data_IF_634894700622
#
_entry.id   IF_634894700622
#
_cell.length_a   1.000
_cell.length_b   1.000
_cell.length_c   1.000
_cell.angle_alpha   90.00
_cell.angle_beta   90.00
_cell.angle_gamma   90.00
#
_symmetry.space_group_name_H-M   'P 1'
#
loop_
_entity.id
_entity.type
_entity.pdbx_description
1 polymer ?
#
# COMPACT_ATOMS: atom_id res chain seq x y z
N UNK A 1 -2.14 22.55 4.33
CA UNK A 1 -2.85 21.36 3.44
C UNK A 1 -4.08 20.92 4.53
N UNK A 2 -4.85 20.45 3.79
CA UNK A 2 -6.32 19.87 4.72
C UNK A 2 -5.47 18.63 5.08
N UNK A 3 -6.77 17.99 5.93
CA UNK A 3 -6.61 16.33 6.59
C UNK A 3 -6.73 15.57 6.06
N UNK A 4 -6.12 14.44 5.78
CA UNK A 4 -6.36 13.27 5.36
C UNK A 4 -6.81 11.72 5.91
N UNK A 5 -6.75 12.33 7.12
CA UNK A 5 -7.89 11.23 8.39
C UNK A 5 -9.31 11.06 7.99
N UNK A 6 -8.92 10.17 8.44
CA UNK A 6 -10.21 9.12 8.00
C UNK A 6 -10.05 8.34 6.45
N UNK A 7 -9.67 8.54 5.47
CA UNK A 7 -9.55 7.41 4.86
C UNK A 7 -8.87 6.15 5.38
N UNK A 8 -8.98 5.15 4.83
CA UNK A 8 -9.22 3.67 5.30
C UNK A 8 -7.93 2.83 5.74
N UNK A 9 -6.90 3.66 4.41
CA UNK A 9 -5.27 2.98 4.79
C UNK A 9 -5.07 4.06 6.27
N UNK A 10 -5.25 4.94 6.46
CA UNK A 10 -4.68 5.42 7.89
C UNK A 10 -5.75 4.92 9.02
N UNK A 11 -5.23 3.76 8.77
CA UNK A 11 -6.08 3.16 10.63
C UNK A 11 -5.55 3.60 11.69
N UNK A 12 -5.92 3.47 12.61
CA UNK A 12 -5.79 3.35 13.87
C UNK A 12 -5.27 4.77 14.32
N UNK A 13 -5.34 5.02 15.49
CA UNK A 13 -5.07 6.51 16.10
C UNK A 13 -3.54 7.05 15.45
N UNK A 14 -3.86 8.01 14.94
CA UNK A 14 -2.62 8.26 14.22
C UNK A 14 -1.21 8.59 15.22
N UNK A 15 -1.34 9.38 16.43
CA UNK A 15 -0.25 9.12 17.26
C UNK A 15 0.86 8.24 17.82
N UNK A 16 -0.15 6.90 17.08
CA UNK A 16 0.74 5.54 17.48
C UNK A 16 0.42 4.70 15.66
N UNK A 17 0.41 5.51 14.87
CA UNK A 17 0.01 4.80 13.63
C UNK A 17 1.45 4.19 13.02
N UNK A 18 0.73 2.64 13.02
CA UNK A 18 2.20 2.03 12.60
C UNK A 18 2.57 2.90 10.85
N UNK A 19 3.24 3.14 10.49
CA UNK A 19 4.05 3.28 9.14
C UNK A 19 3.36 4.50 8.78
N UNK A 20 3.12 5.64 9.35
CA UNK A 20 2.41 7.09 9.36
C UNK A 20 2.83 7.45 7.99
N UNK A 21 4.22 7.67 7.93
CA UNK A 21 4.69 8.04 7.13
C UNK A 21 4.19 7.66 5.50
N UNK A 22 4.51 6.18 5.32
CA UNK A 22 4.35 5.38 4.29
C UNK A 22 2.55 5.63 3.67
N UNK A 23 1.61 5.71 4.57
CA UNK A 23 0.42 5.48 4.46
C UNK A 23 0.01 6.71 4.44
N UNK A 24 0.10 8.01 4.81
CA UNK A 24 0.02 9.18 4.02
C UNK A 24 0.50 8.96 3.15
N UNK A 25 2.14 8.72 2.30
CA UNK A 25 2.17 9.24 1.16
C UNK A 25 1.23 8.42 0.41
N UNK A 26 0.87 6.93 0.84
CA UNK A 26 -0.27 6.68 -0.16
C UNK A 26 -1.53 7.37 -0.40
N UNK A 27 -2.22 7.54 0.68
CA UNK A 27 -3.24 8.52 0.48
C UNK A 27 -3.24 9.87 0.01
N UNK A 28 -1.96 10.40 0.14
CA UNK A 28 -1.20 11.72 -0.93
C UNK A 28 -1.44 11.14 -2.46
N UNK A 29 -0.80 10.39 -2.55
CA UNK A 29 -0.97 9.94 -4.23
C UNK A 29 -2.30 9.30 -4.37
N UNK A 30 -2.92 8.86 -3.47
CA UNK A 30 -4.62 8.19 -3.86
C UNK A 30 -4.98 9.40 -4.45
N UNK A 31 -5.09 10.87 -3.60
CA UNK A 31 -5.54 11.99 -4.24
C UNK A 31 -5.18 12.70 -5.31
N UNK A 32 -3.66 12.06 -5.82
CA UNK A 32 -3.18 12.74 -7.02
C UNK A 32 -2.59 13.83 -6.57
N UNK A 33 -2.26 14.36 -5.01
CA UNK A 33 -1.24 14.98 -4.93
C UNK A 33 0.28 14.56 -4.75
N UNK A 34 1.20 15.91 -4.84
CA UNK A 34 2.47 15.04 -5.32
C UNK A 34 3.35 15.55 -4.08
N UNK A 35 2.56 16.36 -2.67
CA UNK A 35 3.43 16.81 -1.68
C UNK A 35 2.39 16.15 -0.86
N UNK A 36 2.57 16.02 0.75
CA UNK A 36 1.88 15.56 2.01
C UNK A 36 2.92 15.77 3.14
N UNK A 37 2.44 15.90 4.40
CA UNK A 37 3.09 16.24 5.48
C UNK A 37 2.54 14.94 6.57
N UNK A 38 3.42 15.04 7.19
CA UNK A 38 3.01 14.03 8.38
C UNK A 38 3.31 15.31 9.69
N UNK A 39 2.36 15.48 10.98
CA UNK A 39 2.04 16.10 12.08
C UNK A 39 1.94 15.59 13.45
N UNK A 40 2.64 15.96 14.22
CA UNK A 40 2.06 15.25 16.08
C UNK A 40 2.33 13.62 15.87
N UNK A 41 3.21 12.99 15.21
CA UNK A 41 3.67 11.61 15.28
C UNK A 41 2.32 10.30 13.82
N UNK A 42 1.76 11.31 13.17
CA UNK A 42 1.37 10.93 12.24
C UNK A 42 0.12 10.86 11.89
N UNK A 43 -0.50 12.66 11.84
CA UNK A 43 -1.26 13.34 11.66
C UNK A 43 -1.15 13.21 9.86
N UNK A 44 -1.80 12.65 9.16
CA UNK A 44 -1.36 13.12 7.87
C UNK A 44 -2.55 14.48 7.13
N UNK A 45 -1.97 14.66 6.30
CA UNK A 45 -2.39 16.01 5.44
C UNK A 45 -1.52 16.16 3.87
N UNK A 46 -2.19 16.97 2.81
CA UNK A 46 -1.88 16.29 1.10
C UNK A 46 -3.12 17.07 1.04
N UNK A 47 -2.38 18.02 -0.56
CA UNK A 47 -3.10 18.92 -1.73
C UNK A 47 -2.46 19.26 -2.84
N UNK A 48 -3.46 19.29 -3.71
CA UNK A 48 -2.55 19.54 -5.02
C UNK A 48 -1.97 21.11 -5.24
N UNK A 49 -2.32 21.79 -4.16
CA UNK A 49 -1.43 22.84 -4.09
C UNK A 49 -0.35 22.95 -3.04
N UNK A 50 0.15 21.69 -2.67
CA UNK A 50 0.64 21.82 -1.30
C UNK A 50 2.55 22.08 -2.06
N UNK A 51 2.75 21.59 -3.09
CA UNK A 51 4.17 22.15 -3.49
C UNK A 51 4.65 23.61 -3.33
N UNK A 52 3.30 24.71 -3.46
CA UNK A 52 3.25 26.37 -3.47
C UNK A 52 3.14 26.85 -2.26
N UNK A 53 2.17 26.21 -1.43
CA UNK A 53 1.75 26.70 0.04
C UNK A 53 2.48 26.30 1.23
N UNK A 54 2.76 25.22 0.95
CA UNK A 54 3.66 24.19 2.48
C UNK A 54 4.87 25.40 3.43
N UNK A 55 5.41 26.45 2.16
CA UNK A 55 6.36 27.03 3.05
C UNK A 55 5.61 28.29 3.68
N UNK A 56 5.01 28.60 3.68
CA UNK A 56 4.03 29.63 3.43
C UNK A 56 4.26 30.40 5.37
N UNK A 57 4.22 29.71 6.26
CA UNK A 57 4.89 29.63 7.46
C UNK A 57 6.49 29.45 8.00
N UNK A 58 7.18 29.19 7.05
CA UNK A 58 8.32 29.12 6.85
C UNK A 58 8.91 27.59 7.83
N UNK A 59 10.19 27.48 8.33
CA UNK A 59 10.67 26.58 8.42
C UNK A 59 10.39 26.18 10.11
N UNK A 60 10.06 25.34 10.39
CA UNK A 60 9.80 24.97 11.67
C UNK A 60 10.97 23.95 12.56
N UNK A 61 11.61 24.15 13.86
CA UNK A 61 12.50 23.29 14.46
C UNK A 61 11.65 22.40 15.60
N UNK A 62 10.66 22.21 15.73
CA UNK A 62 9.68 21.26 16.38
C UNK A 62 9.53 19.94 15.72
N UNK A 63 10.15 19.58 14.36
CA UNK A 63 9.85 18.53 13.76
C UNK A 63 10.86 17.20 14.82
N UNK A 64 10.45 15.94 15.21
CA UNK A 64 10.66 14.98 15.55
C UNK A 64 12.04 14.42 14.86
N UNK A 65 12.84 13.99 14.95
CA UNK A 65 13.72 13.53 14.05
C UNK A 65 13.39 11.86 13.93
N UNK A 66 12.25 11.24 14.09
CA UNK A 66 11.64 10.21 13.78
C UNK A 66 11.03 10.88 12.23
N UNK A 67 10.71 12.10 12.01
CA UNK A 67 9.83 12.29 10.06
C UNK A 67 8.54 12.33 10.68
N UNK A 68 8.43 12.26 11.57
CA UNK A 68 6.50 11.93 12.02
C UNK A 68 6.06 13.20 12.17
N UNK A 69 6.43 14.64 12.13
CA UNK A 69 6.05 16.10 12.57
C UNK A 69 6.68 16.32 14.42
N UNK A 70 6.31 17.49 14.64
CA UNK A 70 6.04 17.50 16.13
C UNK A 70 4.50 17.92 15.84
N UNK A 71 3.77 18.50 17.41
CA UNK A 71 2.97 18.77 17.84
C UNK A 71 2.40 19.87 16.98
N UNK A 72 3.08 20.74 16.78
CA UNK A 72 2.66 22.27 16.08
C UNK A 72 3.43 22.28 14.59
N UNK A 73 4.10 20.56 14.22
CA UNK A 73 5.35 21.12 13.21
C UNK A 73 5.14 19.89 11.79
N UNK A 74 5.14 20.30 10.49
CA UNK A 74 4.70 19.49 9.94
C UNK A 74 6.04 18.73 9.38
N UNK A 75 6.32 17.19 9.44
CA UNK A 75 7.03 16.91 8.04
C UNK A 75 6.59 17.10 6.95
N UNK A 76 6.65 17.88 5.88
CA UNK A 76 6.64 17.96 4.70
C UNK A 76 7.61 16.90 3.98
N UNK A 77 6.78 16.36 2.79
CA UNK A 77 7.87 15.08 1.75
C UNK A 77 7.17 15.37 0.15
N UNK A 78 7.83 15.33 -0.77
CA UNK A 78 7.83 15.01 -1.72
C UNK A 78 7.56 14.23 -3.01
N UNK A 79 6.64 13.39 -3.12
CA UNK A 79 6.30 12.16 -4.09
C UNK A 79 6.79 12.20 -5.08
N UNK A 80 8.52 11.59 -5.25
CA UNK A 80 9.13 11.72 -6.08
C UNK A 80 8.60 11.28 -7.65
N UNK A 81 7.90 10.84 -7.88
CA UNK A 81 7.07 10.05 -9.19
C UNK A 81 5.52 9.53 -8.63
N UNK A 82 4.33 9.89 -9.58
CA UNK A 82 3.59 8.94 -9.67
C UNK A 82 3.86 7.96 -10.46
N UNK A 83 3.78 6.71 -9.80
CA UNK A 83 3.09 5.82 -11.06
C UNK A 83 1.75 4.98 -11.12
N UNK A 84 1.51 5.04 -11.80
CA UNK A 84 0.00 4.67 -12.40
C UNK A 84 0.10 2.65 -12.46
N UNK A 85 -0.48 2.27 -11.34
CA UNK A 85 -0.39 0.67 -11.07
C UNK A 85 -2.03 0.50 -11.24
N UNK A 86 -1.95 -0.66 -12.44
CA UNK A 86 -3.17 -1.46 -13.06
C UNK A 86 -2.94 -2.39 -12.59
N UNK A 87 -4.02 -3.19 -12.63
CA UNK A 87 -4.22 -4.83 -12.19
C UNK A 87 -4.56 -5.90 -13.29
N UNK A 88 -4.28 -6.57 -13.82
CA UNK A 88 -4.56 -7.58 -14.68
C UNK A 88 -5.08 -8.99 -13.85
N UNK A 89 -6.22 -9.35 -13.68
CA UNK A 89 -6.53 -10.35 -13.27
C UNK A 89 -5.74 -11.66 -14.01
N UNK A 90 -5.04 -12.74 -13.32
CA UNK A 90 -4.45 -13.74 -13.89
C UNK A 90 -5.31 -14.96 -13.57
N UNK A 91 -6.18 -14.95 -12.63
CA UNK A 91 -7.44 -16.23 -12.25
C UNK A 91 -7.13 -16.42 -11.09
N UNK A 92 -8.16 -17.71 -10.87
CA UNK A 92 -8.02 -18.25 -9.35
C UNK A 92 -7.35 -19.82 -9.54
N UNK A 93 -6.09 -19.94 -9.14
CA UNK A 93 -5.10 -20.92 -9.19
C UNK A 93 -5.31 -22.01 -7.68
N UNK A 94 -5.07 -23.23 -8.06
CA UNK A 94 -5.29 -23.88 -6.44
C UNK A 94 -3.77 -23.50 -5.52
N UNK A 95 -3.85 -23.53 -4.10
CA UNK A 95 -2.90 -23.58 -3.54
C UNK A 95 -2.47 -24.89 -2.40
N UNK A 96 -1.58 -25.14 -1.88
CA UNK A 96 -1.45 -25.82 -0.84
C UNK A 96 -0.67 -25.78 0.29
N UNK A 97 -0.02 -26.32 1.28
CA UNK A 97 0.80 -25.99 2.53
C UNK A 97 2.43 -26.02 1.95
N UNK A 98 2.32 -26.77 0.51
CA UNK A 98 3.76 -25.96 -0.45
C UNK A 98 3.13 -25.27 -1.01
N UNK A 99 3.35 -23.78 -0.76
CA UNK A 99 3.20 -22.53 -1.57
C UNK A 99 3.44 -22.87 -2.59
N UNK A 100 2.51 -22.37 -4.06
CA UNK A 100 3.01 -21.85 -5.16
C UNK A 100 3.62 -20.67 -5.14
N UNK A 101 2.94 -19.79 -4.60
CA UNK A 101 3.58 -18.08 -3.94
C UNK A 101 3.65 -17.74 -2.60
N UNK A 102 4.99 -18.08 -2.11
CA UNK A 102 5.33 -17.38 -0.70
C UNK A 102 4.61 -16.39 -0.35
N UNK A 103 4.27 -16.40 1.21
CA UNK A 103 4.30 -14.79 1.81
C UNK A 103 4.99 -13.68 1.43
N UNK A 104 4.08 -12.34 1.81
CA UNK A 104 4.25 -11.45 2.85
C UNK A 104 4.25 -11.02 3.85
N UNK A 105 3.34 -11.78 4.61
CA UNK A 105 2.93 -11.25 5.43
C UNK A 105 4.26 -11.19 6.89
N UNK A 106 4.14 -10.18 7.42
CA UNK A 106 4.98 -9.93 8.60
C UNK A 106 6.16 -9.48 7.87
N UNK A 107 6.10 -9.11 6.54
CA UNK A 107 7.60 -8.58 5.18
C UNK A 107 7.58 -7.48 5.08
N UNK A 108 6.54 -7.21 4.99
CA UNK A 108 5.69 -5.59 5.20
C UNK A 108 4.81 -5.12 6.32
N UNK A 109 5.28 -3.72 6.26
CA UNK A 109 4.82 -3.00 7.46
C UNK A 109 2.92 -2.42 6.80
N UNK A 110 3.34 -2.23 5.77
CA UNK A 110 1.74 -1.80 5.21
C UNK A 110 0.73 -3.44 5.13
N UNK A 111 0.95 -4.28 5.55
CA UNK A 111 0.15 -5.75 5.84
C UNK A 111 0.00 -5.81 7.36
N UNK A 112 -0.50 -5.14 7.89
CA UNK A 112 -0.85 -4.91 9.18
C UNK A 112 -1.95 -5.48 9.78
N UNK A 113 -2.15 -5.62 10.91
CA UNK A 113 -3.54 -6.53 11.70
C UNK A 113 -3.82 -8.14 10.96
N UNK A 114 -5.09 -8.30 11.28
CA UNK A 114 -5.04 -9.89 10.44
C UNK A 114 -5.87 -9.50 9.23
N UNK A 115 -5.24 -10.78 8.41
CA UNK A 115 -5.27 -10.71 6.81
C UNK A 115 -6.75 -10.88 6.55
N UNK A 116 -7.55 -11.62 7.08
CA UNK A 116 -8.93 -12.04 7.66
C UNK A 116 -9.90 -10.67 7.53
N UNK A 117 -9.58 -9.56 7.88
CA UNK A 117 -10.53 -8.51 8.42
C UNK A 117 -9.81 -7.48 7.78
N UNK A 118 -8.30 -7.30 7.22
CA UNK A 118 -7.65 -6.38 6.88
C UNK A 118 -8.45 -5.47 5.74
N UNK A 119 -8.94 -4.46 5.72
CA UNK A 119 -8.82 -3.51 5.12
C UNK A 119 -8.44 -2.91 3.68
N UNK A 120 -8.71 -3.16 2.59
CA UNK A 120 -7.91 -3.05 1.44
C UNK A 120 -7.00 -3.72 1.00
N UNK A 121 -7.39 -4.97 1.34
CA UNK A 121 -6.09 -5.95 1.21
C UNK A 121 -5.46 -5.93 -0.26
N UNK A 122 -6.07 -5.84 -1.31
CA UNK A 122 -5.51 -5.83 -2.60
C UNK A 122 -4.24 -4.61 -2.55
N UNK A 123 -4.98 -3.39 -2.30
CA UNK A 123 -4.55 -2.67 -2.35
C UNK A 123 -2.93 -2.44 -1.77
N UNK A 124 -3.08 -2.68 -0.31
CA UNK A 124 -2.12 -3.39 0.67
C UNK A 124 -0.89 -4.40 0.13
N UNK A 125 -1.91 -5.24 -0.65
CA UNK A 125 -0.65 -6.85 -1.23
C UNK A 125 0.05 -6.09 -2.21
N UNK A 126 -0.75 -5.37 -3.39
CA UNK A 126 -0.09 -4.85 -4.54
C UNK A 126 1.07 -4.29 -4.07
N UNK A 127 0.81 -2.96 -2.80
CA UNK A 127 2.11 -2.50 -2.58
C UNK A 127 2.94 -2.73 -2.10
N UNK A 128 2.88 -3.70 -1.12
CA UNK A 128 4.06 -4.67 -0.34
C UNK A 128 4.90 -5.45 -1.67
N UNK A 129 4.25 -6.20 -2.94
CA UNK A 129 4.94 -7.04 -3.54
C UNK A 129 5.38 -5.69 -4.50
N UNK A 130 4.95 -4.94 -5.21
CA UNK A 130 5.71 -3.75 -6.38
C UNK A 130 6.39 -2.91 -5.33
N UNK A 131 6.74 -3.02 -3.59
CA UNK A 131 7.73 -2.31 -3.27
C UNK A 131 9.22 -3.32 -3.43
N UNK A 132 8.97 -4.32 -4.06
CA UNK A 132 9.60 -5.56 -3.68
C UNK A 132 10.36 -5.79 -5.27
N UNK A 133 9.73 -4.87 -6.12
CA UNK A 133 9.72 -4.60 -7.59
C UNK A 133 8.99 -6.26 -8.33
N UNK A 134 8.10 -6.70 -7.65
CA UNK A 134 7.55 -8.38 -7.99
C UNK A 134 6.22 -7.83 -9.05
N UNK A 135 6.46 -8.93 -9.92
CA UNK A 135 5.53 -8.30 -11.14
C UNK A 135 3.82 -8.92 -10.94
N UNK A 136 4.15 -10.30 -10.09
CA UNK A 136 3.26 -10.94 -9.62
C UNK A 136 2.18 -10.94 -8.53
N UNK A 137 1.65 -10.96 -7.50
CA UNK A 137 0.91 -11.64 -6.34
C UNK A 137 -0.37 -12.27 -6.61
N UNK A 138 -0.48 -12.47 -4.98
CA UNK A 138 -1.68 -12.98 -4.85
C UNK A 138 -2.30 -12.99 -3.39
N UNK A 139 -3.85 -13.31 -3.47
CA UNK A 139 -4.71 -12.75 -2.29
C UNK A 139 -4.97 -14.40 -2.18
N UNK A 140 -4.83 -15.00 -0.61
CA UNK A 140 -5.67 -15.92 -0.29
C UNK A 140 -6.46 -16.07 1.02
N UNK A 141 -7.56 -16.63 0.95
CA UNK A 141 -8.57 -17.11 2.10
C UNK A 141 -8.95 -16.08 2.85
N UNK A 142 -9.36 -14.62 2.37
CA UNK A 142 -9.93 -13.34 2.64
C UNK A 142 -8.52 -12.59 2.85
N UNK A 143 -7.69 -12.46 2.05
CA UNK A 143 -6.54 -11.35 1.87
C UNK A 143 -5.25 -11.30 2.29
N UNK A 144 -5.04 -12.41 2.61
CA UNK A 144 -3.80 -13.18 2.88
C UNK A 144 -2.75 -13.00 1.51
N UNK A 145 -1.52 -12.14 2.02
CA UNK A 145 -0.83 -11.75 0.37
C UNK A 145 0.09 -12.26 0.29
N UNK A 146 0.57 -13.26 -0.68
CA UNK A 146 2.05 -13.68 -1.52
C UNK A 146 2.19 -13.08 -2.16
N UNK A 147 3.71 -12.83 -2.71
CA UNK A 147 4.44 -12.29 -3.72
C UNK A 147 5.84 -12.99 -3.90
N UNK A 148 6.14 -13.21 -5.23
CA UNK A 148 7.51 -13.33 -5.26
C UNK A 148 7.80 -13.07 -6.68
N UNK A 149 9.72 -12.88 -6.82
CA UNK A 149 10.23 -12.41 -7.89
C UNK A 149 9.81 -13.27 -9.42
N UNK A 150 9.67 -14.70 -9.02
CA UNK A 150 9.37 -15.52 -10.17
C UNK A 150 7.67 -16.02 -10.01
N UNK A 151 6.80 -15.16 -9.07
CA UNK A 151 5.22 -15.89 -9.19
C UNK A 151 4.58 -16.11 -10.30
N UNK A 152 5.08 -15.73 -11.66
CA UNK A 152 4.94 -15.84 -12.83
C UNK A 152 4.85 -17.33 -13.48
N UNK A 153 5.70 -17.70 -12.49
CA UNK A 153 6.18 -19.24 -13.18
C UNK A 153 5.66 -20.37 -12.26
N UNK A 154 5.57 -19.74 -11.06
CA UNK A 154 4.77 -21.11 -10.10
C UNK A 154 3.15 -19.97 -9.75
N UNK A 155 2.77 -19.65 -9.73
CA UNK A 155 1.39 -19.54 -9.53
C UNK A 155 0.77 -20.40 -10.23
N UNK A 156 0.52 -20.79 -11.09
CA UNK A 156 -0.11 -22.22 -11.95
C UNK A 156 0.17 -23.68 -11.40
N UNK A 157 1.14 -23.53 -10.53
CA UNK A 157 1.67 -25.27 -10.24
C UNK A 157 0.74 -26.31 -9.69
N UNK A 158 -0.22 -25.96 -9.04
CA UNK A 158 -1.37 -26.74 -8.78
C UNK A 158 -2.52 -27.07 -9.55
N UNK A 159 -2.69 -26.12 -10.65
CA UNK A 159 -3.73 -25.89 -11.62
C UNK A 159 -4.87 -24.77 -10.96
N UNK A 160 -5.84 -24.99 -11.92
CA UNK A 160 -7.10 -23.70 -11.80
C UNK A 160 -8.16 -24.19 -10.79
N UNK A 161 -8.41 -23.18 -9.77
CA UNK A 161 -9.59 -23.85 -8.79
C UNK A 161 -10.76 -22.32 -9.03
N UNK A 162 -11.53 -23.03 -8.45
CA UNK A 162 -12.78 -22.55 -8.13
C UNK A 162 -13.39 -21.76 -7.20
N UNK A 163 -12.60 -22.37 -6.02
CA UNK A 163 -12.72 -21.57 -4.79
C UNK A 163 -12.79 -20.29 -4.47
N UNK A 164 -12.17 -19.18 -5.03
CA UNK A 164 -11.77 -18.13 -4.95
C UNK A 164 -13.49 -17.07 -4.88
N UNK A 165 -13.60 -16.26 -4.09
CA UNK A 165 -14.62 -15.56 -3.75
C UNK A 165 -14.52 -14.66 -5.12
N UNK A 166 -15.54 -13.63 -4.77
CA UNK A 166 -15.77 -12.30 -6.06
C UNK A 166 -15.59 -11.49 -5.73
N UNK A 167 -14.70 -11.43 -4.30
CA UNK A 167 -14.29 -10.41 -3.48
C UNK A 167 -12.52 -9.90 -4.25
N UNK A 168 -11.84 -10.80 -4.66
CA UNK A 168 -10.87 -10.80 -5.29
C UNK A 168 -9.69 -11.46 -4.20
N UNK A 169 -10.05 -11.56 -2.74
CA UNK A 169 -9.34 -11.85 -2.41
C UNK A 169 -9.01 -13.34 -1.82
N UNK A 170 -9.19 -14.01 -2.99
CA UNK A 170 -9.03 -15.42 -2.75
C UNK A 170 -10.17 -16.49 -2.03
N UNK A 171 -9.61 -17.75 -1.55
CA UNK A 171 -10.19 -18.87 -1.10
C UNK A 171 -9.02 -19.99 -0.43
N UNK A 172 -10.05 -20.35 0.17
CA UNK A 172 -9.66 -21.84 1.03
C UNK A 172 -9.19 -22.33 -0.06
N UNK A 173 -7.66 -22.66 0.37
CA UNK A 173 -6.70 -22.98 -0.60
C UNK A 173 -6.90 -22.99 -2.05
N UNK A 174 -6.93 -21.42 -2.31
CA UNK A 174 -6.93 -20.76 -3.68
C UNK A 174 -6.85 -19.14 -3.57
N UNK A 175 -5.40 -19.22 -4.40
CA UNK A 175 -5.20 -17.97 -4.81
C UNK A 175 -5.53 -16.94 -5.79
N UNK A 176 -6.27 -15.67 -5.74
CA UNK A 176 -6.81 -14.87 -6.79
C UNK A 176 -5.81 -14.37 -7.02
N UNK A 177 -4.92 -14.54 -8.19
CA UNK A 177 -3.71 -13.99 -8.43
C UNK A 177 -4.00 -12.78 -9.86
N UNK A 178 -3.03 -12.09 -10.09
CA UNK A 178 -2.68 -10.24 -10.39
C UNK A 178 -1.36 -10.35 -10.64
N UNK A 179 -1.29 -9.76 -11.98
CA UNK A 179 -0.20 -8.97 -12.25
C UNK A 179 -0.45 -7.86 -12.32
N UNK A 180 1.07 -7.26 -12.10
CA UNK A 180 1.24 -5.64 -11.61
C UNK A 180 1.68 -4.50 -13.22
N UNK A 181 0.69 -4.15 -13.26
CA UNK A 181 1.12 -2.93 -14.77
C UNK A 181 1.12 -1.88 -14.23
N UNK A 182 3.10 -1.11 -14.00
CA UNK A 182 3.34 0.03 -13.91
C UNK A 182 3.42 1.03 -14.95
N UNK A 183 2.31 1.95 -15.19
CA UNK A 183 2.15 2.96 -16.68
C UNK A 183 3.37 4.00 -15.98
N UNK A 184 4.27 4.58 -16.53
CA UNK A 184 4.64 5.57 -16.04
C UNK A 184 4.49 6.93 -16.51
N UNK A 185 3.74 7.55 -15.69
CA UNK A 185 3.05 8.99 -16.42
C UNK A 185 4.76 9.53 -16.78
N UNK A 186 5.06 10.18 -17.82
CA UNK A 186 5.85 11.14 -18.45
C UNK A 186 5.14 12.48 -18.42
N UNK A 187 5.91 13.06 -17.47
CA UNK A 187 6.23 14.23 -17.18
C UNK A 187 5.75 14.97 -18.61
N UNK A 188 4.82 16.13 -18.62
CA UNK A 188 4.57 17.00 -19.93
C UNK A 188 4.73 18.27 -18.74
#
# INVERSE_FOLDING_TARGET
MPTREGDSILDGGYKQRVNAIAKCARVAHNYGDDVFAVQDNGWCASSATARDTYRTYGPSSGCLANGRGGGWANQVYEIASISEVTLTELGCWADTSDRAIPTLEGLDPILDGNYKARQDAIAKCVQAAHARGYEVFALQNGGWCAGARDADLTYKQYGASTNCGNDGEGGFAANQVYRIRVLKTTDY
#
